data_IF_941121819693
#
_entry.id   IF_941121819693
#
_cell.length_a   1.000
_cell.length_b   1.000
_cell.length_c   1.000
_cell.angle_alpha   90.00
_cell.angle_beta   90.00
_cell.angle_gamma   90.00
#
_symmetry.space_group_name_H-M   'P 1'
#
loop_
_entity.id
_entity.type
_entity.pdbx_description
1 polymer ?
#
# COMPACT_ATOMS: atom_id res chain seq x y z
N UNK A 1 20.15 -6.55 -29.84
CA UNK A 1 18.99 -5.60 -30.70
C UNK A 1 18.26 -6.81 -31.47
N UNK A 2 18.44 -8.10 -31.32
CA UNK A 2 17.66 -8.89 -32.08
C UNK A 2 15.90 -9.40 -31.81
N UNK A 3 16.02 -9.37 -30.53
CA UNK A 3 14.41 -9.74 -30.11
C UNK A 3 13.73 -8.11 -30.60
N UNK A 4 14.08 -6.89 -30.17
CA UNK A 4 12.83 -6.32 -30.13
C UNK A 4 12.47 -5.67 -31.64
N UNK A 5 13.03 -5.67 -32.80
CA UNK A 5 13.18 -5.48 -34.03
C UNK A 5 12.34 -6.62 -34.70
N UNK A 6 12.64 -8.19 -34.24
CA UNK A 6 11.21 -8.79 -34.77
C UNK A 6 10.22 -9.07 -33.89
N UNK A 7 9.99 -8.79 -32.96
CA UNK A 7 8.35 -8.32 -32.06
C UNK A 7 7.86 -7.11 -32.11
N UNK A 8 8.72 -5.84 -32.44
CA UNK A 8 8.13 -4.51 -32.61
C UNK A 8 8.00 -4.08 -30.87
N UNK A 9 8.45 -4.38 -30.43
CA UNK A 9 8.88 -4.35 -28.85
C UNK A 9 9.77 -3.07 -28.58
N UNK A 10 9.39 -2.04 -28.18
CA UNK A 10 10.49 -1.18 -27.46
C UNK A 10 11.51 -2.31 -26.27
N UNK A 11 12.70 -1.60 -26.43
CA UNK A 11 13.45 -2.30 -25.17
C UNK A 11 13.32 -2.02 -24.26
N UNK A 12 12.95 -1.20 -23.62
CA UNK A 12 12.33 -0.29 -22.20
C UNK A 12 11.19 -1.59 -21.97
N UNK A 13 10.69 -2.05 -22.56
CA UNK A 13 9.48 -2.74 -22.13
C UNK A 13 9.97 -3.97 -21.73
N UNK A 14 11.41 -4.73 -22.75
CA UNK A 14 11.68 -5.95 -22.24
C UNK A 14 12.81 -6.02 -20.75
N UNK A 15 13.35 -4.62 -20.55
CA UNK A 15 14.35 -4.41 -19.71
C UNK A 15 13.26 -4.57 -18.31
N UNK A 16 12.07 -3.81 -18.60
CA UNK A 16 11.01 -3.64 -17.49
C UNK A 16 11.09 -5.11 -17.06
N UNK A 17 10.28 -5.78 -17.58
CA UNK A 17 9.51 -7.12 -17.62
C UNK A 17 10.47 -8.28 -17.01
N UNK A 18 12.16 -7.84 -17.75
CA UNK A 18 13.22 -9.15 -17.15
C UNK A 18 13.64 -8.43 -15.68
N UNK A 19 13.73 -7.11 -15.23
CA UNK A 19 13.70 -6.75 -13.95
C UNK A 19 12.41 -7.21 -13.24
N UNK A 20 11.01 -7.21 -13.80
CA UNK A 20 9.96 -7.79 -12.63
C UNK A 20 10.30 -9.14 -12.58
N UNK A 21 10.66 -9.81 -13.33
CA UNK A 21 10.90 -11.19 -13.56
C UNK A 21 12.34 -11.97 -12.29
N UNK A 22 13.05 -10.91 -12.29
CA UNK A 22 14.37 -11.40 -11.28
C UNK A 22 13.68 -10.95 -10.07
N UNK A 23 12.64 -9.41 -9.69
CA UNK A 23 12.10 -9.23 -8.46
C UNK A 23 11.38 -10.33 -7.94
N UNK A 24 10.18 -10.46 -8.63
CA UNK A 24 8.80 -11.54 -8.13
C UNK A 24 8.62 -12.70 -8.47
N UNK A 25 9.83 -13.27 -9.43
CA UNK A 25 9.99 -14.86 -10.10
C UNK A 25 8.59 -14.83 -11.22
N UNK A 26 7.88 -13.22 -11.66
CA UNK A 26 6.75 -13.32 -12.73
C UNK A 26 6.76 -12.89 -13.25
N UNK A 27 5.93 -12.79 -14.57
CA UNK A 27 5.82 -11.73 -15.64
C UNK A 27 4.52 -11.21 -15.57
N UNK A 28 3.47 -11.69 -14.97
CA UNK A 28 2.20 -11.75 -15.47
C UNK A 28 2.04 -10.44 -14.96
N UNK A 29 0.24 -10.12 -15.76
CA UNK A 29 -0.34 -8.78 -14.81
C UNK A 29 -0.41 -8.93 -13.18
N UNK A 30 -0.03 -8.25 -12.66
CA UNK A 30 -0.67 -8.36 -11.25
C UNK A 30 -1.90 -7.38 -11.34
N UNK A 31 -2.93 -7.98 -10.82
CA UNK A 31 -4.30 -6.80 -10.61
C UNK A 31 -3.86 -6.84 -9.25
N UNK A 32 -3.78 -5.88 -9.15
CA UNK A 32 -3.52 -5.11 -7.21
C UNK A 32 -4.45 -5.63 -6.52
N UNK A 33 -4.56 -7.15 -5.90
CA UNK A 33 -5.69 -6.82 -4.92
C UNK A 33 -5.51 -5.82 -3.77
N UNK A 34 -6.59 -5.23 -2.83
CA UNK A 34 -6.32 -3.74 -2.60
C UNK A 34 -5.76 -4.45 -1.31
N UNK A 35 -5.04 -3.30 -0.97
CA UNK A 35 -4.14 -3.16 0.56
C UNK A 35 -4.91 -3.87 1.53
N UNK A 36 -4.49 -4.88 2.37
CA UNK A 36 -4.96 -5.49 3.46
C UNK A 36 -5.20 -4.33 4.72
N UNK A 37 -6.86 -4.19 4.97
CA UNK A 37 -6.91 -2.84 5.90
C UNK A 37 -6.86 -3.74 6.99
N UNK A 38 -5.88 -3.56 7.81
CA UNK A 38 -5.91 -3.25 9.25
C UNK A 38 -7.08 -2.50 10.13
N UNK A 39 -7.32 -1.19 9.66
CA UNK A 39 -8.24 -0.50 10.14
C UNK A 39 -9.59 -0.48 9.26
N UNK A 40 -10.79 -0.30 10.55
CA UNK A 40 -12.31 -0.49 9.70
C UNK A 40 -12.22 0.82 8.96
N UNK A 41 -13.07 1.15 8.19
CA UNK A 41 -13.76 2.61 7.81
C UNK A 41 -14.13 3.81 9.10
N UNK A 42 -14.42 3.20 9.58
CA UNK A 42 -14.99 3.82 11.09
C UNK A 42 -13.44 5.01 11.65
N UNK A 43 -12.69 3.65 12.06
CA UNK A 43 -11.11 3.93 12.36
C UNK A 43 -10.54 4.85 11.57
N UNK A 44 -10.29 4.98 10.21
CA UNK A 44 -10.04 5.86 9.24
C UNK A 44 -10.10 7.27 9.41
N UNK A 45 -11.72 7.12 9.46
CA UNK A 45 -12.36 8.30 9.65
C UNK A 45 -12.41 9.24 11.00
N UNK A 46 -12.34 8.32 12.07
CA UNK A 46 -11.95 9.23 13.60
C UNK A 46 -10.74 9.44 13.59
N UNK A 47 -9.71 8.98 13.00
CA UNK A 47 -8.21 9.53 12.59
C UNK A 47 -7.83 10.51 11.75
N UNK A 48 -8.35 10.89 10.65
CA UNK A 48 -8.43 11.46 9.68
C UNK A 48 -8.96 13.02 10.34
N UNK A 49 -9.91 13.06 10.93
CA UNK A 49 -10.83 13.92 11.69
C UNK A 49 -10.14 14.80 13.02
N UNK A 50 -9.60 13.54 13.87
CA UNK A 50 -9.09 13.66 14.57
C UNK A 50 -7.35 14.38 14.66
N UNK A 51 -6.60 13.77 13.76
CA UNK A 51 -5.19 13.86 13.12
C UNK A 51 -5.52 15.35 12.91
N UNK A 52 -6.43 15.80 11.88
CA UNK A 52 -6.80 17.42 11.39
C UNK A 52 -7.21 18.23 12.40
N UNK A 53 -7.54 18.19 13.62
CA UNK A 53 -7.91 18.64 14.76
C UNK A 53 -6.97 19.13 15.87
N UNK A 54 -5.85 18.37 15.39
CA UNK A 54 -4.95 18.03 16.05
C UNK A 54 -3.85 17.92 15.75
N UNK A 55 -3.21 18.92 15.19
CA UNK A 55 -1.96 18.96 14.70
C UNK A 55 -0.49 18.09 15.24
N UNK A 56 -0.55 18.55 16.20
CA UNK A 56 0.55 18.44 17.44
C UNK A 56 0.72 16.77 18.02
N UNK A 57 -0.63 16.19 17.84
CA UNK A 57 -0.64 14.91 18.28
C UNK A 57 0.26 13.87 17.47
N UNK A 58 1.13 12.62 18.22
CA UNK A 58 1.83 12.02 18.08
C UNK A 58 1.02 10.75 17.45
N UNK A 59 1.65 9.75 16.42
CA UNK A 59 0.45 8.83 16.23
C UNK A 59 0.15 7.59 17.65
N UNK A 60 1.01 8.10 18.06
CA UNK A 60 0.92 6.82 19.60
C UNK A 60 -0.24 7.06 20.65
N UNK A 61 -1.02 8.50 20.58
CA UNK A 61 -1.52 9.56 21.06
C UNK A 61 -2.77 9.26 20.30
N UNK A 62 -2.60 9.48 19.02
CA UNK A 62 -4.18 8.92 18.49
C UNK A 62 -4.87 7.34 18.75
N UNK A 63 -3.30 6.37 18.86
CA UNK A 63 -3.67 5.42 18.60
C UNK A 63 -4.86 4.77 20.09
N UNK A 64 -3.67 5.49 20.93
CA UNK A 64 -4.41 5.54 22.41
C UNK A 64 -5.96 5.94 22.96
N UNK A 65 -6.33 7.26 22.00
CA UNK A 65 -7.38 7.72 21.57
C UNK A 65 -8.45 6.61 21.14
N UNK A 66 -7.70 6.13 19.75
CA UNK A 66 -8.98 5.40 19.50
C UNK A 66 -9.02 4.04 19.91
N UNK A 67 -7.97 3.54 20.34
CA UNK A 67 -8.54 2.26 21.58
C UNK A 67 -9.41 2.45 23.02
N UNK A 68 -9.29 3.95 23.47
CA UNK A 68 -10.39 4.31 23.80
C UNK A 68 -11.67 4.25 23.58
N UNK A 69 -12.19 4.97 22.87
CA UNK A 69 -13.04 5.07 22.15
C UNK A 69 -13.88 4.11 21.51
N UNK A 70 -12.82 3.35 21.37
CA UNK A 70 -13.92 2.54 20.59
C UNK A 70 -14.09 1.01 21.10
N UNK A 71 -13.39 0.92 22.51
CA UNK A 71 -14.07 -0.21 23.56
C UNK A 71 -13.19 -1.60 23.13
N UNK A 72 -12.42 -1.22 21.94
CA UNK A 72 -11.57 -2.55 21.37
C UNK A 72 -9.88 -2.60 21.53
N UNK A 73 -9.66 -3.71 22.59
CA UNK A 73 -8.13 -3.73 22.87
C UNK A 73 -7.46 -3.75 21.23
N UNK A 74 -7.08 -3.14 21.03
CA UNK A 74 -6.16 -3.71 19.50
C UNK A 74 -4.92 -3.85 20.38
N UNK A 75 -5.08 -5.20 20.34
CA UNK A 75 -3.42 -5.73 20.45
C UNK A 75 -2.40 -5.63 19.48
N UNK A 76 -0.96 -5.50 19.95
CA UNK A 76 -0.23 -5.77 19.09
C UNK A 76 0.56 -6.79 18.57
#
# INVERSE_FOLDING_TARGET
MKVSEEFGIAQSVISRLWQRFQDDGNVSRCYSTGHHRDTTPNEDRYLAITAKRNKRSTASNLSRQLSSASGTTISR
#
